data_IF_709746224833
#
_entry.id   IF_709746224833
#
_cell.length_a   1.000
_cell.length_b   1.000
_cell.length_c   1.000
_cell.angle_alpha   90.00
_cell.angle_beta   90.00
_cell.angle_gamma   90.00
#
_symmetry.space_group_name_H-M   'P 1'
#
loop_
_entity.id
_entity.type
_entity.pdbx_description
1 polymer ?
#
# COMPACT_ATOMS: atom_id res chain seq x y z
N UNK A 1 -42.76 20.22 40.41
CA UNK A 1 -41.46 20.46 40.21
C UNK A 1 -40.52 19.22 39.78
N UNK A 2 -40.13 19.24 38.58
CA UNK A 2 -39.25 18.20 38.30
C UNK A 2 -38.29 18.65 38.01
N UNK A 3 -37.06 17.97 38.29
CA UNK A 3 -35.37 17.95 38.00
C UNK A 3 -34.52 17.97 36.58
N UNK A 4 -34.68 18.81 36.09
CA UNK A 4 -33.86 19.09 34.99
C UNK A 4 -32.37 18.97 35.01
N UNK A 5 -32.38 17.10 35.00
CA UNK A 5 -31.72 16.36 34.72
C UNK A 5 -31.53 15.48 33.02
N UNK A 6 -31.97 16.71 32.23
CA UNK A 6 -31.63 16.42 31.05
C UNK A 6 -30.18 15.98 30.69
N UNK A 7 -29.69 14.98 31.09
CA UNK A 7 -28.81 14.18 30.42
C UNK A 7 -28.06 14.97 28.86
N UNK A 8 -27.39 15.69 28.96
CA UNK A 8 -26.67 15.68 27.55
C UNK A 8 -26.30 14.53 26.95
N UNK A 9 -27.02 13.78 26.64
CA UNK A 9 -26.89 12.58 26.24
C UNK A 9 -25.80 12.84 24.96
N UNK A 10 -24.73 12.10 25.33
CA UNK A 10 -23.70 11.17 24.35
C UNK A 10 -24.02 11.51 22.88
N UNK A 11 -24.45 12.68 22.29
CA UNK A 11 -24.45 12.36 20.67
C UNK A 11 -23.02 12.20 20.07
N UNK A 12 -22.54 11.31 20.53
CA UNK A 12 -20.86 10.38 19.68
C UNK A 12 -22.40 10.34 18.23
N UNK A 13 -22.07 11.60 17.63
CA UNK A 13 -22.61 11.64 16.10
C UNK A 13 -21.82 10.39 15.25
N UNK A 14 -22.99 9.52 15.37
CA UNK A 14 -22.96 8.29 14.25
C UNK A 14 -23.07 8.44 12.85
N UNK A 15 -21.57 8.12 12.44
CA UNK A 15 -21.63 7.92 11.38
C UNK A 15 -22.13 9.06 10.06
N UNK A 16 -21.59 10.25 10.37
CA UNK A 16 -22.10 11.30 9.12
C UNK A 16 -20.68 11.36 8.40
N UNK A 17 -19.92 10.47 7.33
CA UNK A 17 -19.75 10.32 6.48
C UNK A 17 -18.94 9.08 6.19
N UNK A 18 -19.48 8.52 5.22
CA UNK A 18 -19.27 7.16 4.50
C UNK A 18 -17.62 7.42 3.86
N UNK A 19 -16.82 5.73 4.97
CA UNK A 19 -15.78 5.47 4.71
C UNK A 19 -15.29 4.64 2.68
N UNK A 20 -15.90 6.04 1.91
CA UNK A 20 -15.66 5.17 0.74
C UNK A 20 -14.66 4.86 -0.31
N UNK A 21 -13.34 6.48 0.16
CA UNK A 21 -12.39 5.99 -0.56
C UNK A 21 -11.49 4.59 0.18
N UNK A 22 -11.91 4.32 1.88
CA UNK A 22 -10.94 3.11 2.08
C UNK A 22 -11.04 1.62 1.63
N UNK A 23 -12.35 1.86 1.37
CA UNK A 23 -12.72 0.41 0.02
C UNK A 23 -11.58 0.38 -1.06
N UNK A 24 -11.37 1.65 -1.22
CA UNK A 24 -11.20 1.48 -2.76
C UNK A 24 -9.49 1.53 -2.86
N UNK A 25 -8.97 2.83 -1.82
CA UNK A 25 -7.57 3.65 -1.60
C UNK A 25 -7.42 2.76 -0.93
N UNK A 26 -7.32 1.92 -0.10
CA UNK A 26 -6.17 0.87 0.93
C UNK A 26 -5.98 -0.26 -0.34
N UNK A 27 -6.70 -0.81 -0.63
CA UNK A 27 -6.35 -2.18 -0.94
C UNK A 27 -5.60 -1.66 -2.55
N UNK A 28 -6.42 -0.48 -3.22
CA UNK A 28 -5.71 0.46 -4.66
C UNK A 28 -4.35 0.31 -4.32
N UNK A 29 -3.72 1.04 -3.12
CA UNK A 29 -2.34 1.48 -3.22
C UNK A 29 -1.27 0.37 -3.23
N UNK A 30 -1.58 -1.52 -2.61
CA UNK A 30 -1.25 -2.00 -2.70
C UNK A 30 -0.76 -2.52 -4.31
N UNK A 31 -1.34 -2.07 -5.43
CA UNK A 31 -0.71 -2.17 -6.84
C UNK A 31 0.59 -1.00 -6.94
N UNK A 32 0.24 -0.41 -6.31
CA UNK A 32 1.54 0.72 -6.52
C UNK A 32 2.87 0.63 -5.83
N UNK A 33 2.83 0.16 -4.32
CA UNK A 33 3.82 0.17 -3.24
C UNK A 33 4.94 -1.04 -3.95
N UNK A 34 6.39 -0.15 -3.24
CA UNK A 34 7.16 -0.87 -3.52
C UNK A 34 7.42 -2.12 -2.34
N UNK A 35 7.26 -3.07 -1.83
CA UNK A 35 7.34 -3.64 -0.60
C UNK A 35 8.83 -4.36 -0.72
N UNK A 36 9.45 -3.80 0.28
CA UNK A 36 10.86 -4.61 0.90
C UNK A 36 10.97 -6.04 0.76
N UNK A 37 11.49 -6.90 0.34
CA UNK A 37 12.06 -8.22 0.49
C UNK A 37 12.60 -8.82 1.88
N UNK A 38 12.13 -9.13 3.20
CA UNK A 38 13.27 -9.22 4.07
C UNK A 38 14.42 -10.18 3.81
N UNK A 39 15.41 -10.36 4.48
CA UNK A 39 16.46 -10.95 4.31
C UNK A 39 17.12 -10.95 3.00
N UNK A 40 16.40 -9.98 2.21
CA UNK A 40 17.40 -9.68 0.99
C UNK A 40 18.50 -8.37 1.18
N UNK A 41 19.55 -8.36 0.20
CA UNK A 41 20.18 -6.82 0.30
C UNK A 41 19.54 -5.70 -0.19
N UNK A 42 18.35 -5.51 0.05
CA UNK A 42 17.32 -4.47 0.06
C UNK A 42 16.36 -4.45 -1.13
N UNK A 43 16.39 -5.89 -1.73
CA UNK A 43 15.27 -5.90 -2.67
C UNK A 43 13.78 -5.99 -2.68
N UNK A 44 13.25 -4.86 -3.15
CA UNK A 44 11.66 -4.91 -3.29
C UNK A 44 10.50 -5.66 -4.17
N UNK A 45 10.04 -6.11 -3.73
CA UNK A 45 8.23 -6.56 -5.02
C UNK A 45 7.86 -5.46 -5.42
N UNK A 46 7.15 -5.45 -6.46
CA UNK A 46 6.67 -4.52 -7.17
C UNK A 46 6.01 -4.79 -8.35
N UNK A 47 4.74 -4.71 -8.67
CA UNK A 47 3.58 -4.86 -9.86
C UNK A 47 4.15 -4.19 -10.79
N UNK A 48 4.88 -3.45 -10.98
CA UNK A 48 5.24 -2.48 -12.06
C UNK A 48 6.93 -2.37 -12.77
N UNK A 49 7.30 -2.10 -13.93
CA UNK A 49 8.08 -2.71 -14.49
C UNK A 49 9.57 -1.35 -14.01
N UNK A 50 10.62 -1.31 -14.51
CA UNK A 50 11.24 -0.21 -13.90
C UNK A 50 11.06 1.04 -14.86
N UNK A 51 10.79 2.30 -14.78
CA UNK A 51 10.85 3.18 -15.88
C UNK A 51 11.30 3.35 -17.13
N UNK A 52 12.39 2.56 -17.32
CA UNK A 52 12.98 2.57 -18.26
C UNK A 52 12.83 1.35 -19.64
N UNK A 53 11.80 0.33 -19.12
CA UNK A 53 11.45 -0.31 -19.52
C UNK A 53 10.32 -0.14 -20.19
N UNK A 54 9.82 -0.58 -21.41
CA UNK A 54 8.79 -0.53 -21.89
C UNK A 54 8.82 -1.61 -22.83
N UNK A 55 7.61 -2.38 -22.68
CA UNK A 55 7.07 -3.32 -23.65
C UNK A 55 7.52 -5.13 -22.86
N UNK A 56 7.76 -4.67 -21.50
CA UNK A 56 8.24 -5.95 -20.57
C UNK A 56 7.08 -6.68 -20.46
N UNK A 57 6.83 -8.14 -20.74
CA UNK A 57 5.82 -9.08 -20.69
C UNK A 57 5.56 -9.84 -19.20
N UNK A 58 6.66 -9.04 -18.16
CA UNK A 58 6.82 -9.25 -16.99
C UNK A 58 5.46 -9.13 -16.13
N UNK A 59 4.75 -9.48 -15.09
CA UNK A 59 4.14 -9.29 -14.62
C UNK A 59 4.34 -8.47 -12.83
N UNK A 60 5.38 -9.38 -12.62
CA UNK A 60 6.31 -9.00 -11.15
C UNK A 60 7.40 -9.38 -10.86
N UNK A 61 7.93 -7.75 -10.26
CA UNK A 61 9.62 -7.73 -10.30
C UNK A 61 10.19 -8.02 -8.63
N UNK A 62 10.80 -8.53 -8.34
CA UNK A 62 12.18 -8.23 -7.48
C UNK A 62 13.43 -7.70 -7.39
N UNK A 63 13.31 -6.81 -6.92
CA UNK A 63 14.47 -5.64 -7.63
C UNK A 63 15.43 -4.87 -6.96
N UNK A 64 16.14 -4.22 -7.10
CA UNK A 64 16.69 -3.15 -6.60
C UNK A 64 16.27 -2.12 -6.52
N UNK A 65 15.86 -1.35 -5.36
CA UNK A 65 15.12 -0.23 -5.70
C UNK A 65 16.40 0.94 -6.00
N UNK A 66 17.72 0.70 -6.09
CA UNK A 66 18.16 1.72 -6.43
C UNK A 66 19.11 1.32 -8.12
N UNK A 67 18.79 0.20 -8.13
CA UNK A 67 19.48 0.02 -9.63
C UNK A 67 18.55 0.36 -10.92
N UNK A 68 17.62 1.27 -10.70
CA UNK A 68 16.84 2.08 -11.71
C UNK A 68 17.66 2.45 -13.14
N UNK A 69 18.91 2.59 -13.30
CA UNK A 69 19.53 2.92 -14.41
C UNK A 69 20.36 1.90 -15.18
N UNK A 70 20.62 0.96 -14.40
CA UNK A 70 21.25 -0.28 -15.21
C UNK A 70 21.47 -1.60 -15.03
N UNK A 71 20.39 -1.90 -13.88
CA UNK A 71 20.30 -3.37 -13.38
C UNK A 71 19.38 -3.68 -13.38
N UNK A 72 19.28 -5.02 -14.24
CA UNK A 72 18.01 -5.35 -14.74
C UNK A 72 17.50 -6.85 -13.26
N UNK A 73 16.06 -6.77 -12.79
CA UNK A 73 15.40 -7.18 -12.03
C UNK A 73 15.85 -8.71 -11.49
N UNK A 74 16.17 -8.37 -10.58
CA UNK A 74 16.94 -10.07 -9.96
C UNK A 74 16.13 -11.43 -10.10
N UNK A 75 14.85 -11.19 -9.99
CA UNK A 75 13.94 -12.11 -9.88
C UNK A 75 12.47 -11.79 -10.83
N UNK A 76 11.90 -12.08 -11.99
CA UNK A 76 10.79 -11.54 -12.82
C UNK A 76 9.80 -12.72 -12.78
N UNK A 77 8.53 -13.05 -13.15
CA UNK A 77 7.61 -13.68 -13.34
C UNK A 77 7.10 -13.45 -14.77
N UNK A 78 7.67 -13.58 -15.92
CA UNK A 78 7.37 -13.04 -17.23
C UNK A 78 6.50 -14.75 -17.98
N UNK A 79 6.27 -13.76 -18.96
CA UNK A 79 4.95 -14.54 -19.92
C UNK A 79 5.94 -14.67 -21.43
N UNK A 80 6.34 -15.92 -21.99
CA UNK A 80 6.95 -15.88 -23.69
C UNK A 80 7.82 -16.91 -23.57
N UNK A 81 8.57 -16.63 -24.59
CA UNK A 81 9.18 -17.60 -25.12
C UNK A 81 10.44 -18.34 -24.12
N UNK A 82 10.69 -19.54 -23.58
CA UNK A 82 11.40 -19.82 -22.51
C UNK A 82 12.68 -20.93 -23.65
N UNK A 83 13.85 -20.20 -22.76
CA UNK A 83 15.24 -20.62 -23.78
C UNK A 83 15.54 -22.16 -22.96
N UNK A 84 14.94 -22.64 -21.84
CA UNK A 84 15.21 -24.13 -21.09
C UNK A 84 14.10 -25.11 -21.86
N UNK A 85 12.89 -24.77 -21.84
CA UNK A 85 12.00 -25.80 -22.19
C UNK A 85 11.36 -25.73 -23.85
N UNK A 86 12.04 -24.54 -24.52
CA UNK A 86 11.75 -24.27 -25.99
C UNK A 86 10.15 -23.85 -26.14
N UNK A 87 9.59 -23.81 -25.16
CA UNK A 87 8.12 -23.40 -25.33
C UNK A 87 7.43 -21.90 -24.50
N UNK A 88 6.40 -21.51 -25.27
CA UNK A 88 5.93 -20.44 -24.53
C UNK A 88 5.19 -20.34 -23.50
N UNK A 89 5.87 -20.29 -22.44
CA UNK A 89 5.21 -20.72 -21.21
C UNK A 89 5.55 -19.37 -20.21
N UNK A 90 4.91 -19.63 -18.82
CA UNK A 90 4.93 -18.65 -17.68
C UNK A 90 6.44 -19.36 -16.89
N UNK A 91 7.30 -18.64 -16.70
CA UNK A 91 8.79 -18.39 -16.11
C UNK A 91 9.28 -17.53 -14.99
N UNK A 92 10.15 -18.74 -14.33
CA UNK A 92 11.12 -17.55 -13.54
C UNK A 92 12.22 -17.22 -13.97
N UNK A 93 12.04 -15.55 -14.25
CA UNK A 93 13.67 -15.14 -14.76
C UNK A 93 14.35 -14.66 -13.83
N UNK A 94 15.82 -15.37 -13.19
CA UNK A 94 16.43 -14.68 -12.03
C UNK A 94 17.91 -14.42 -12.56
N UNK A 95 18.37 -13.55 -12.55
CA UNK A 95 19.57 -12.86 -12.74
C UNK A 95 20.59 -12.08 -11.43
N UNK A 96 22.19 -12.42 -11.60
CA UNK A 96 22.81 -11.92 -10.18
C UNK A 96 22.58 -12.94 -9.01
N UNK A 97 24.12 -12.79 -8.63
CA UNK A 97 24.42 -13.89 -7.55
C UNK A 97 23.29 -13.87 -5.99
N UNK A 98 23.14 -12.62 -6.07
CA UNK A 98 22.28 -12.03 -4.64
C UNK A 98 20.89 -12.66 -4.66
N UNK A 99 20.27 -12.66 -6.07
CA UNK A 99 18.76 -13.23 -6.18
C UNK A 99 19.08 -14.63 -5.81
N UNK A 100 20.07 -15.05 -6.75
CA UNK A 100 20.39 -17.20 -6.71
C UNK A 100 20.39 -17.10 -5.08
N UNK A 101 21.08 -16.50 -3.83
CA UNK A 101 20.80 -16.41 -2.80
C UNK A 101 19.62 -16.68 -1.96
N UNK A 102 18.87 -15.40 -2.27
CA UNK A 102 17.84 -15.14 -1.88
C UNK A 102 16.66 -15.73 -2.23
N UNK A 103 16.53 -16.67 -3.34
CA UNK A 103 15.77 -17.62 -3.80
C UNK A 103 16.03 -18.80 -4.07
N UNK A 104 16.71 -19.71 -3.56
CA UNK A 104 17.36 -20.76 -3.55
C UNK A 104 16.15 -21.66 -4.19
N UNK A 105 16.60 -22.60 -5.19
CA UNK A 105 15.85 -23.61 -6.21
C UNK A 105 15.15 -23.03 -7.30
N UNK A 106 14.78 -21.35 -7.36
CA UNK A 106 14.53 -21.04 -8.97
C UNK A 106 15.83 -20.82 -9.88
N UNK A 107 15.42 -21.74 -10.92
CA UNK A 107 17.01 -21.13 -12.10
C UNK A 107 16.30 -20.45 -13.11
N UNK A 108 17.20 -20.11 -13.85
CA UNK A 108 17.06 -18.98 -14.68
C UNK A 108 16.16 -19.73 -15.83
N UNK A 109 15.04 -18.90 -16.32
CA UNK A 109 14.12 -19.81 -17.09
C UNK A 109 13.41 -20.94 -16.34
N UNK A 110 13.45 -21.03 -15.36
CA UNK A 110 12.98 -22.50 -14.43
C UNK A 110 11.12 -21.99 -15.15
N UNK A 111 10.57 -23.08 -15.69
CA UNK A 111 9.01 -23.11 -15.69
C UNK A 111 8.33 -22.16 -13.98
N UNK A 112 7.41 -22.01 -14.11
CA UNK A 112 6.68 -21.33 -13.00
C UNK A 112 5.40 -22.14 -12.50
N UNK A 113 5.05 -23.13 -13.89
CA UNK A 113 3.89 -23.78 -13.56
C UNK A 113 2.47 -22.90 -13.38
N UNK A 114 1.19 -24.13 -12.50
CA UNK A 114 0.13 -23.42 -12.57
C UNK A 114 -0.11 -22.47 -11.40
N UNK A 115 0.97 -22.00 -10.53
CA UNK A 115 0.93 -21.49 -9.04
C UNK A 115 1.50 -20.15 -9.80
N UNK A 116 2.61 -20.16 -10.67
CA UNK A 116 3.24 -19.08 -11.03
C UNK A 116 2.32 -18.47 -12.41
N UNK A 117 1.54 -19.27 -12.94
CA UNK A 117 1.08 -18.55 -13.94
C UNK A 117 -0.80 -18.02 -12.92
N UNK A 118 -1.02 -18.22 -12.19
CA UNK A 118 -1.73 -18.12 -11.40
C UNK A 118 -1.58 -16.65 -11.00
N UNK A 119 -0.58 -16.81 -10.39
CA UNK A 119 -0.17 -15.51 -9.81
C UNK A 119 0.81 -14.14 -10.69
N UNK A 120 0.83 -15.01 -12.14
CA UNK A 120 1.26 -13.63 -13.39
C UNK A 120 -0.18 -13.25 -13.78
N UNK A 121 -1.14 -13.98 -14.03
CA UNK A 121 -2.55 -13.56 -14.54
C UNK A 121 -3.24 -12.71 -13.40
N UNK A 122 -3.15 -12.90 -12.11
CA UNK A 122 -3.55 -12.21 -10.61
C UNK A 122 -2.79 -10.87 -10.84
N UNK A 123 -1.71 -11.09 -10.94
CA UNK A 123 -0.77 -9.25 -10.99
C UNK A 123 -0.92 -8.61 -12.13
N UNK A 124 -1.11 -9.24 -12.70
CA UNK A 124 -1.42 -8.22 -14.42
C UNK A 124 -2.91 -7.44 -14.39
N UNK A 125 -3.94 -8.42 -13.65
CA UNK A 125 -5.54 -8.30 -13.46
C UNK A 125 -5.05 -7.11 -12.34
N UNK A 126 -4.74 -7.20 -11.18
CA UNK A 126 -4.55 -6.50 -9.94
C UNK A 126 -3.97 -5.13 -10.07
N UNK A 127 -3.31 -5.34 -11.25
CA UNK A 127 -2.19 -3.76 -11.48
C UNK A 127 -2.76 -2.84 -12.61
N UNK A 128 -3.94 -3.55 -13.03
CA UNK A 128 -5.04 -2.44 -14.18
C UNK A 128 -5.73 -2.28 -12.98
N UNK A 129 -6.90 -3.15 -11.99
CA UNK A 129 -7.81 -2.92 -11.22
C UNK A 129 -7.41 -1.83 -9.88
N UNK A 130 -6.35 -1.79 -9.47
CA UNK A 130 -5.57 -1.40 -8.12
C UNK A 130 -5.45 0.37 -8.86
N UNK A 131 -5.43 0.45 -10.28
CA UNK A 131 -5.27 2.18 -10.44
C UNK A 131 -6.80 2.59 -10.29
N UNK A 132 -7.93 1.56 -11.15
CA UNK A 132 -9.34 2.03 -11.25
C UNK A 132 -9.39 2.20 -9.73
N UNK A 133 -9.20 1.42 -8.36
CA UNK A 133 -9.84 1.78 -7.88
C UNK A 133 -8.97 2.92 -7.09
N UNK A 134 -7.33 3.10 -6.85
CA UNK A 134 -6.95 4.38 -6.81
C UNK A 134 -8.06 5.83 -7.15
N UNK A 135 -8.33 6.25 -8.36
CA UNK A 135 -8.75 7.21 -9.13
C UNK A 135 -10.42 7.39 -8.34
N UNK A 136 -11.17 5.96 -8.64
CA UNK A 136 -12.44 6.07 -7.95
C UNK A 136 -12.69 6.61 -6.68
N UNK A 137 -11.59 5.58 -5.85
CA UNK A 137 -11.41 5.69 -4.37
C UNK A 137 -10.71 7.22 -4.13
N UNK A 138 -10.22 8.24 -4.95
CA UNK A 138 -10.20 9.35 -4.80
C UNK A 138 -10.80 10.41 -4.80
N UNK A 139 -11.79 10.03 -6.33
CA UNK A 139 -12.99 10.94 -6.84
C UNK A 139 -13.95 10.66 -5.18
N UNK A 140 -14.60 9.36 -4.97
CA UNK A 140 -15.42 9.57 -3.47
C UNK A 140 -14.46 10.28 -2.57
N UNK A 141 -13.57 10.35 -2.01
CA UNK A 141 -13.10 10.93 -1.06
C UNK A 141 -13.43 12.29 -1.73
N UNK A 142 -12.71 12.68 -2.91
CA UNK A 142 -13.56 14.00 -3.42
C UNK A 142 -14.87 14.77 -3.06
N UNK A 143 -15.40 13.60 -3.52
CA UNK A 143 -17.19 14.17 -2.71
C UNK A 143 -17.31 13.94 -1.46
N UNK A 144 -16.66 13.35 -0.50
CA UNK A 144 -17.01 13.16 0.99
C UNK A 144 -16.39 14.54 1.32
N UNK A 145 -15.40 14.98 0.49
CA UNK A 145 -15.09 16.36 1.21
C UNK A 145 -15.91 17.47 0.71
N UNK A 146 -16.40 17.35 -0.24
CA UNK A 146 -17.41 18.47 -0.50
C UNK A 146 -18.60 18.60 -0.17
N UNK A 147 -18.92 17.22 0.21
CA UNK A 147 -20.19 17.09 1.08
C UNK A 147 -20.21 16.67 2.63
N UNK A 148 -19.19 17.04 3.39
CA UNK A 148 -18.91 16.94 4.95
C UNK A 148 -19.25 18.27 5.24
N UNK A 149 -20.13 18.29 6.34
CA UNK A 149 -20.26 19.15 7.00
C UNK A 149 -19.12 19.95 7.76
N UNK A 150 -17.90 19.60 7.99
CA UNK A 150 -16.04 19.67 8.42
C UNK A 150 -15.85 19.71 7.15
N UNK A 151 -15.42 20.07 6.04
CA UNK A 151 -14.74 19.86 5.00
C UNK A 151 -12.98 19.96 5.25
N UNK A 152 -12.86 20.53 5.95
CA UNK A 152 -11.68 20.96 6.07
C UNK A 152 -10.96 19.30 7.15
N UNK A 153 -12.19 19.21 8.06
CA UNK A 153 -11.36 17.59 8.97
C UNK A 153 -11.20 16.64 8.05
N UNK A 154 -12.44 16.85 7.24
CA UNK A 154 -12.54 15.55 6.02
C UNK A 154 -11.20 15.45 5.27
N UNK A 155 -10.52 16.41 4.66
CA UNK A 155 -9.23 16.26 3.95
C UNK A 155 -8.03 15.85 4.85
N UNK A 156 -8.64 16.86 5.97
CA UNK A 156 -7.29 16.32 7.36
C UNK A 156 -7.25 14.33 7.30
N UNK A 157 -8.30 14.34 7.17
CA UNK A 157 -8.63 12.72 7.52
C UNK A 157 -8.42 11.56 6.17
N UNK A 158 -8.53 12.77 5.12
CA UNK A 158 -7.82 11.61 3.77
C UNK A 158 -6.61 11.34 3.37
N UNK A 159 -5.77 12.97 3.83
CA UNK A 159 -4.56 13.23 3.16
C UNK A 159 -3.86 12.11 4.32
N UNK A 160 -4.37 11.99 5.56
CA UNK A 160 -3.35 11.33 6.79
C UNK A 160 -4.12 9.98 6.34
N UNK A 161 -4.97 9.27 5.91
CA UNK A 161 -5.50 8.14 5.51
C UNK A 161 -4.47 7.30 4.36
N UNK A 162 -4.35 8.35 3.57
CA UNK A 162 -3.59 7.83 2.27
C UNK A 162 -2.17 7.70 2.52
N UNK A 163 -1.47 8.94 3.48
CA UNK A 163 -0.32 8.43 3.62
C UNK A 163 0.02 7.29 4.53
N UNK A 164 -0.70 6.91 5.34
CA UNK A 164 -0.90 5.74 6.56
C UNK A 164 -1.12 4.23 5.86
N UNK A 165 -1.76 4.33 4.89
CA UNK A 165 -2.02 3.12 3.84
C UNK A 165 -0.93 3.21 2.93
N UNK A 166 -0.21 3.97 2.42
CA UNK A 166 1.16 3.56 2.12
C UNK A 166 2.24 2.96 2.91
N UNK A 167 2.33 3.87 4.14
CA UNK A 167 2.92 3.03 4.84
C UNK A 167 3.02 1.64 5.68
N UNK A 168 1.47 1.48 5.84
CA UNK A 168 1.32 0.31 6.49
C UNK A 168 1.39 -1.05 5.51
N UNK A 169 0.50 -0.23 4.02
CA UNK A 169 0.99 -1.26 2.96
C UNK A 169 2.11 -1.81 2.96
N UNK A 170 3.65 -1.38 2.92
CA UNK A 170 4.67 -1.47 2.86
C UNK A 170 5.30 -2.33 3.42
N UNK A 171 4.85 -1.97 5.29
CA UNK A 171 5.47 -2.67 6.32
C UNK A 171 4.45 -4.08 6.59
N UNK A 172 3.45 -4.08 6.54
CA UNK A 172 2.67 -5.49 6.46
C UNK A 172 2.76 -6.15 4.90
N UNK A 173 2.98 -5.40 4.12
CA UNK A 173 3.68 -6.11 3.24
C UNK A 173 4.96 -7.03 3.02
N UNK A 174 5.71 -6.44 3.60
CA UNK A 174 7.30 -6.65 4.33
C UNK A 174 7.13 -7.74 4.88
N UNK A 175 5.99 -7.73 6.27
CA UNK A 175 6.08 -9.18 7.26
C UNK A 175 5.18 -10.44 6.62
N UNK A 176 4.38 -9.84 5.45
CA UNK A 176 3.82 -10.78 4.81
C UNK A 176 4.86 -11.62 3.32
N UNK A 177 5.44 -10.75 3.14
CA UNK A 177 6.52 -11.37 2.31
C UNK A 177 7.90 -12.07 2.82
N UNK A 178 7.78 -12.02 3.99
CA UNK A 178 8.45 -12.79 5.15
C UNK A 178 7.73 -14.22 5.31
N UNK A 179 7.07 -13.96 5.96
CA UNK A 179 5.85 -15.25 6.19
C UNK A 179 5.86 -16.10 4.85
N UNK A 180 5.56 -15.22 3.79
CA UNK A 180 5.48 -15.94 2.53
C UNK A 180 7.19 -16.83 2.26
N UNK A 181 8.03 -16.37 1.87
CA UNK A 181 9.28 -16.44 1.63
C UNK A 181 9.76 -17.55 2.69
N UNK A 182 9.24 -17.97 4.06
CA UNK A 182 9.37 -19.14 4.67
C UNK A 182 8.75 -19.87 4.54
N UNK A 183 7.73 -20.43 3.94
CA UNK A 183 6.61 -21.14 3.65
C UNK A 183 7.33 -21.77 2.36
N UNK A 184 7.62 -20.48 1.22
CA UNK A 184 8.34 -21.02 -0.47
C UNK A 184 8.77 -19.25 -0.68
N UNK A 185 10.43 -19.54 -0.62
CA UNK A 185 11.01 -18.51 -1.47
C UNK A 185 10.60 -18.46 -2.73
N UNK A 186 10.22 -17.36 -3.29
CA UNK A 186 9.03 -16.88 -4.33
C UNK A 186 8.14 -16.80 -4.78
N UNK A 187 7.52 -17.66 -5.23
CA UNK A 187 6.01 -17.45 -5.04
C UNK A 187 5.47 -17.44 -3.86
N UNK A 188 5.72 -17.62 -2.60
CA UNK A 188 5.39 -17.57 -1.29
C UNK A 188 5.49 -16.05 -1.28
N UNK A 189 6.87 -15.71 -1.16
CA UNK A 189 7.42 -13.87 -1.00
C UNK A 189 6.19 -13.36 -1.84
N UNK A 190 5.86 -13.48 -2.82
CA UNK A 190 5.06 -12.56 -3.67
C UNK A 190 3.30 -12.91 -3.17
N UNK A 191 3.13 -13.96 -2.65
CA UNK A 191 1.34 -14.05 -2.61
C UNK A 191 1.62 -13.02 -0.99
N UNK A 192 2.37 -13.62 -0.22
CA UNK A 192 2.49 -12.83 0.89
C UNK A 192 2.43 -11.37 1.20
N UNK A 193 3.83 -10.81 0.22
CA UNK A 193 3.72 -9.49 -0.10
C UNK A 193 2.84 -9.03 -0.78
N UNK A 194 1.23 -9.41 -1.65
CA UNK A 194 0.42 -8.88 -2.52
C UNK A 194 -0.40 -8.67 -1.09
N UNK A 195 -0.74 -9.79 -0.23
CA UNK A 195 -1.71 -10.22 0.49
C UNK A 195 -1.64 -9.00 1.44
N UNK A 196 -0.31 -9.31 2.41
CA UNK A 196 -0.35 -8.34 3.34
C UNK A 196 0.24 -6.79 3.06
N UNK A 197 0.75 -6.14 1.69
CA UNK A 197 0.33 -4.78 1.38
C UNK A 197 -1.93 -4.41 1.25
N UNK A 198 -1.80 -5.40 1.08
CA UNK A 198 -3.25 -5.18 0.80
C UNK A 198 -4.24 -4.97 2.07
N UNK A 199 -3.83 -5.54 2.85
CA UNK A 199 -4.33 -6.06 4.33
C UNK A 199 -4.00 -4.60 5.17
N UNK A 200 -2.43 -4.14 4.79
CA UNK A 200 -1.99 -2.88 5.60
C UNK A 200 -2.65 -1.52 5.11
N UNK A 201 -2.55 -1.47 3.70
CA UNK A 201 -3.06 -0.59 3.07
C UNK A 201 -4.58 0.12 3.24
N UNK A 202 -5.29 -1.17 3.33
CA UNK A 202 -7.04 -1.01 3.82
C UNK A 202 -6.86 -0.73 5.81
N UNK A 203 -6.27 -1.65 6.32
CA UNK A 203 -6.25 -1.13 7.84
C UNK A 203 -5.84 0.44 8.20
N UNK A 204 -4.80 1.03 7.59
CA UNK A 204 -3.95 2.22 7.88
C UNK A 204 -4.45 3.26 6.98
N UNK A 205 -5.44 3.12 5.93
CA UNK A 205 -6.29 3.79 5.50
C UNK A 205 -7.78 4.26 6.98
N UNK A 206 -7.61 2.86 6.95
CA UNK A 206 -9.09 3.07 8.40
C UNK A 206 -9.06 3.70 9.75
N UNK A 207 -7.97 3.09 10.05
CA UNK A 207 -6.60 3.66 11.02
C UNK A 207 -6.96 5.40 11.16
N UNK A 208 -5.76 5.60 10.67
CA UNK A 208 -5.62 6.94 10.55
C UNK A 208 -6.66 7.98 10.10
N UNK A 209 -7.63 7.74 9.30
CA UNK A 209 -8.58 7.72 8.81
C UNK A 209 -9.53 9.08 10.09
N UNK A 210 -9.74 7.70 11.09
CA UNK A 210 -10.86 7.72 12.51
C UNK A 210 -9.69 8.61 13.43
N UNK A 211 -8.51 8.19 13.56
CA UNK A 211 -7.40 9.16 14.30
C UNK A 211 -7.53 10.50 14.13
N UNK A 212 -7.47 10.92 13.13
CA UNK A 212 -6.97 12.46 12.24
C UNK A 212 -8.39 13.05 12.80
N UNK A 213 -9.89 12.39 12.62
CA UNK A 213 -10.87 13.02 13.20
C UNK A 213 -10.77 13.16 14.39
N UNK A 214 -10.69 12.30 15.11
CA UNK A 214 -10.36 12.42 16.97
C UNK A 214 -9.51 13.56 17.30
N UNK A 215 -8.29 14.01 16.43
CA UNK A 215 -7.37 14.96 17.10
C UNK A 215 -8.10 16.03 16.29
N UNK A 216 -8.75 16.31 14.98
CA UNK A 216 -9.05 17.47 14.78
C UNK A 216 -10.05 17.72 15.79
N UNK A 217 -10.92 17.18 16.02
CA UNK A 217 -11.96 17.37 17.04
C UNK A 217 -11.18 17.97 18.22
N UNK A 218 -10.24 17.44 18.64
CA UNK A 218 -9.86 17.81 20.02
C UNK A 218 -9.20 19.28 19.63
N UNK A 219 -8.37 19.13 18.72
CA UNK A 219 -7.51 20.63 18.53
C UNK A 219 -8.36 21.65 18.13
N UNK A 220 -9.63 21.45 17.52
CA UNK A 220 -10.56 22.47 17.09
C UNK A 220 -11.51 22.93 18.79
N UNK A 221 -11.44 21.82 20.04
CA UNK A 221 -12.02 22.46 21.14
C UNK A 221 -10.58 23.14 21.77
N UNK A 222 -9.76 22.92 21.95
CA UNK A 222 -8.83 23.60 23.00
C UNK A 222 -8.81 25.09 22.23
N UNK A 223 -9.17 25.95 23.15
CA UNK A 223 -9.14 27.46 22.91
C UNK A 223 -7.75 27.84 23.67
N UNK A 224 -6.62 28.70 22.95
CA UNK A 224 -5.37 29.31 23.51
C UNK A 224 -5.73 30.72 24.60
N UNK A 225 -5.60 30.56 25.75
CA UNK A 225 -5.59 31.53 26.32
C UNK A 225 -4.52 32.55 26.16
N UNK A 226 -4.59 34.25 25.48
CA UNK A 226 -3.66 34.72 25.25
C UNK A 226 -2.38 35.18 25.91
N UNK A 227 -1.39 34.97 25.64
CA UNK A 227 -0.62 35.11 27.01
C UNK A 227 -0.57 36.73 27.34
N UNK A 228 -0.70 36.87 28.37
CA UNK A 228 -0.66 38.84 29.35
C UNK A 228 0.41 39.18 28.48
N UNK A 229 -0.06 40.33 28.32
CA UNK A 229 1.19 41.55 27.63
C UNK A 229 1.50 41.49 29.16
N UNK A 230 3.14 41.28 29.02
CA UNK A 230 4.12 41.84 30.30
C UNK A 230 4.28 43.06 29.93
N UNK A 231 3.64 43.81 30.59
CA UNK A 231 4.03 45.48 30.57
C UNK A 231 5.60 45.67 30.57
N UNK A 232 6.63 45.94 29.79
CA UNK A 232 7.85 46.77 29.38
C UNK A 232 7.82 47.71 30.39
N UNK A 233 8.26 47.71 31.35
CA UNK A 233 8.41 49.01 32.45
C UNK A 233 9.22 49.61 31.08
N UNK A 234 8.65 50.91 31.21
CA UNK A 234 9.53 52.10 30.77
C UNK A 234 10.74 52.54 31.49
N UNK A 235 11.77 52.79 30.71
CA UNK A 235 13.30 53.21 31.15
C UNK A 235 13.03 54.61 31.00
#
# INVERSE_FOLDING_TARGET
MADARQTSQNHIATWDAPMVGSVLIGPGIASYVRIPVPGTQGLILSLRPPPHWHGSTSAIFIRNPEDARYGKPFLRLDYGPNKSTHAIDYHWNIEGKAARKAFPGITNHMPAGATGEAIYKGAKAFRAAGRVFIITGAVLDGISILTANRPWQRTLQVVTAWEAATVLANQAGKAGAAVGTMIEPGAGTMIGGGIGAIVGGFVGYYTASTVAGVFYNWAENTHFIPAHEIAVPSQ
#
